data_IF_131047297285
#
_entry.id   IF_131047297285
#
_cell.length_a   1.000
_cell.length_b   1.000
_cell.length_c   1.000
_cell.angle_alpha   90.00
_cell.angle_beta   90.00
_cell.angle_gamma   90.00
#
_symmetry.space_group_name_H-M   'P 1'
#
loop_
_entity.id
_entity.type
_entity.pdbx_description
1 polymer ?
#
# COMPACT_ATOMS: atom_id res chain seq x y z
N UNK A 1 17.32 20.07 1.00
CA UNK A 1 16.80 18.05 1.59
C UNK A 1 15.49 19.10 2.18
N UNK A 2 14.78 20.29 3.00
CA UNK A 2 13.89 20.57 3.13
C UNK A 2 12.57 20.85 2.54
N UNK A 3 13.33 21.82 1.60
CA UNK A 3 12.27 22.13 0.21
C UNK A 3 11.68 20.95 -0.37
N UNK A 4 12.36 19.81 -0.58
CA UNK A 4 11.67 18.76 -1.53
C UNK A 4 10.74 18.37 -0.65
N UNK A 5 10.88 17.90 0.71
CA UNK A 5 9.65 17.27 1.45
C UNK A 5 8.45 18.37 1.66
N UNK A 6 8.97 20.25 1.55
CA UNK A 6 7.74 20.82 1.98
C UNK A 6 6.97 20.90 0.43
N UNK A 7 7.90 20.84 -0.45
CA UNK A 7 7.41 20.93 -2.23
C UNK A 7 6.23 19.62 -2.31
N UNK A 8 5.96 18.27 -1.19
CA UNK A 8 5.21 17.49 -1.56
C UNK A 8 4.15 17.79 -0.99
N UNK A 9 4.06 18.52 0.05
CA UNK A 9 2.98 18.57 1.03
C UNK A 9 1.78 19.69 0.10
N UNK A 10 1.68 20.27 -0.52
CA UNK A 10 0.56 21.14 -1.37
C UNK A 10 0.05 20.03 -2.59
N UNK A 11 0.89 18.90 -3.01
CA UNK A 11 0.05 17.70 -3.24
C UNK A 11 -1.06 16.64 -2.59
N UNK A 12 -0.51 16.74 -1.44
CA UNK A 12 -1.44 15.48 -0.65
C UNK A 12 -2.52 16.47 -0.35
N UNK A 13 -2.87 18.20 0.26
CA UNK A 13 -3.65 18.77 0.48
C UNK A 13 -4.51 18.79 -0.80
N UNK A 14 -4.16 18.57 -2.13
CA UNK A 14 -4.73 18.85 -3.20
C UNK A 14 -5.60 17.83 -3.22
N UNK A 15 -5.12 16.21 -2.91
CA UNK A 15 -5.91 14.90 -2.74
C UNK A 15 -6.92 14.75 -2.05
N UNK A 16 -6.66 15.37 -0.86
CA UNK A 16 -7.27 14.84 0.22
C UNK A 16 -9.03 15.92 -0.24
N UNK A 17 -8.74 17.48 -0.80
CA UNK A 17 -9.71 18.19 -0.97
C UNK A 17 -10.57 17.86 -2.42
N UNK A 18 -9.40 17.20 -3.30
CA UNK A 18 -10.50 16.17 -4.38
C UNK A 18 -11.50 15.48 -3.76
N UNK A 19 -10.62 14.84 -3.18
CA UNK A 19 -11.91 13.34 -2.61
C UNK A 19 -12.85 13.82 -1.52
N UNK A 20 -12.76 15.11 -0.86
CA UNK A 20 -13.56 15.98 0.11
C UNK A 20 -14.40 16.49 -0.84
N UNK A 21 -14.33 16.88 -1.89
CA UNK A 21 -15.20 17.52 -2.92
C UNK A 21 -16.33 16.38 -3.64
N UNK A 22 -15.15 15.27 -4.51
CA UNK A 22 -16.06 13.98 -4.68
C UNK A 22 -17.23 13.36 -3.91
N UNK A 23 -16.96 13.43 -2.70
CA UNK A 23 -17.40 12.55 -1.25
C UNK A 23 -18.85 13.43 -0.99
N UNK A 24 -18.73 14.91 -1.29
CA UNK A 24 -19.49 15.29 -1.04
C UNK A 24 -20.79 15.66 -2.35
N UNK A 25 -20.40 15.30 -3.32
CA UNK A 25 -21.44 15.20 -4.39
C UNK A 25 -22.31 14.03 -4.57
N UNK A 26 -21.34 12.52 -4.39
CA UNK A 26 -22.23 11.43 -3.64
C UNK A 26 -22.81 11.78 -2.44
N UNK A 27 -23.03 12.80 -1.64
CA UNK A 27 -24.11 12.60 -0.83
C UNK A 27 -25.47 12.69 -0.51
N UNK A 28 -25.99 11.04 0.37
CA UNK A 28 -27.22 10.86 0.01
C UNK A 28 -26.83 9.51 -1.44
N UNK A 29 -26.13 9.58 -2.10
CA UNK A 29 -26.01 8.58 -2.90
C UNK A 29 -26.38 6.82 -2.12
N UNK A 30 -27.10 6.21 -2.44
CA UNK A 30 -27.42 4.90 -1.67
C UNK A 30 -27.85 4.83 -0.35
N UNK A 31 -28.34 6.27 0.45
CA UNK A 31 -28.51 6.38 1.24
C UNK A 31 -26.98 6.63 2.47
N UNK A 32 -26.16 6.38 2.19
CA UNK A 32 -25.13 6.41 2.79
C UNK A 32 -24.16 7.51 3.11
N UNK A 33 -24.08 8.11 4.28
CA UNK A 33 -23.27 9.15 4.82
C UNK A 33 -22.04 9.08 3.92
N UNK A 34 -21.62 10.74 3.76
CA UNK A 34 -20.20 11.09 3.04
C UNK A 34 -18.79 10.23 3.79
N UNK A 35 -19.06 10.06 5.14
CA UNK A 35 -17.71 9.16 6.16
C UNK A 35 -17.70 8.11 5.66
N UNK A 36 -18.53 7.71 5.30
CA UNK A 36 -18.39 5.85 4.95
C UNK A 36 -17.74 5.76 3.18
N UNK A 37 -18.59 6.84 2.52
CA UNK A 37 -17.77 6.97 1.05
C UNK A 37 -16.60 7.23 0.92
N UNK A 38 -16.14 8.28 2.02
CA UNK A 38 -14.62 8.36 2.43
C UNK A 38 -13.98 7.85 2.52
N UNK A 39 -14.07 6.61 3.62
CA UNK A 39 -13.38 4.83 3.77
C UNK A 39 -13.36 3.99 2.70
N UNK A 40 -14.61 4.00 1.66
CA UNK A 40 -14.88 3.01 0.51
C UNK A 40 -13.60 3.17 -0.27
N UNK A 41 -13.64 5.08 -0.52
CA UNK A 41 -12.93 5.25 -1.38
C UNK A 41 -11.54 5.42 -1.35
N UNK A 42 -10.59 5.08 -0.21
CA UNK A 42 -9.42 5.41 0.43
C UNK A 42 -9.03 4.16 0.38
N UNK A 43 -9.46 2.85 0.91
CA UNK A 43 -9.38 1.46 1.13
C UNK A 43 -9.51 0.49 0.39
N UNK A 44 -10.70 1.22 -1.08
CA UNK A 44 -10.34 -0.16 -1.73
C UNK A 44 -9.28 -0.46 -3.02
N UNK A 45 -8.97 0.80 -2.92
CA UNK A 45 -7.40 0.93 -3.79
C UNK A 45 -6.40 -0.26 -2.53
N UNK A 46 -6.22 0.33 -1.47
CA UNK A 46 -5.37 -0.31 -0.81
C UNK A 46 -5.97 -1.72 -0.35
N UNK A 47 -7.13 -2.23 -0.42
CA UNK A 47 -7.43 -3.74 -0.48
C UNK A 47 -7.09 -4.45 -1.77
N UNK A 48 -7.22 -3.79 -2.60
CA UNK A 48 -6.82 -4.25 -4.27
C UNK A 48 -5.29 -4.31 -4.07
N UNK A 49 -4.52 -3.72 -3.87
CA UNK A 49 -3.11 -3.26 -4.08
C UNK A 49 -2.50 -4.80 -3.07
N UNK A 50 -2.91 -4.51 -1.60
CA UNK A 50 -3.12 -6.21 -0.95
C UNK A 50 -3.35 -7.80 -1.74
N UNK A 51 -4.28 -7.85 -2.79
CA UNK A 51 -5.09 -9.26 -3.11
C UNK A 51 -3.68 -8.90 -4.26
N UNK A 52 -2.93 -8.14 -4.87
CA UNK A 52 -2.35 -8.26 -5.85
C UNK A 52 -0.92 -8.43 -5.37
N UNK A 53 -0.27 -7.96 -3.92
CA UNK A 53 1.21 -8.29 -3.65
C UNK A 53 0.46 -9.35 -3.12
N UNK A 54 -0.56 -10.15 -2.29
CA UNK A 54 -0.69 -11.26 -1.74
C UNK A 54 -0.12 -12.29 -3.21
N UNK A 55 -0.60 -12.41 -4.48
CA UNK A 55 -0.76 -12.90 -5.54
C UNK A 55 0.64 -12.91 -6.21
N UNK A 56 1.00 -11.45 -6.40
CA UNK A 56 2.10 -11.11 -7.21
C UNK A 56 3.42 -11.35 -6.43
N UNK A 57 3.31 -11.37 -5.18
CA UNK A 57 4.29 -11.38 -3.85
C UNK A 57 4.08 -12.67 -3.15
N UNK A 58 4.50 -13.88 -3.96
CA UNK A 58 4.41 -15.00 -3.11
C UNK A 58 5.40 -15.00 -2.03
N UNK A 59 4.72 -14.93 -1.37
CA UNK A 59 5.47 -15.22 0.54
C UNK A 59 7.11 -15.66 0.58
N UNK A 60 7.53 -14.51 0.75
CA UNK A 60 9.14 -15.01 1.39
C UNK A 60 10.11 -15.56 1.10
N UNK A 61 11.62 -15.85 0.69
CA UNK A 61 12.22 -15.71 0.59
C UNK A 61 12.96 -17.43 0.96
N UNK A 62 11.90 -18.28 1.63
CA UNK A 62 12.05 -18.95 2.26
C UNK A 62 11.64 -20.18 1.44
N UNK A 63 10.85 -20.18 0.19
CA UNK A 63 11.00 -21.00 -0.46
C UNK A 63 11.94 -20.37 -1.72
N UNK A 64 13.00 -20.21 -1.56
CA UNK A 64 13.73 -20.68 -2.70
C UNK A 64 13.99 -22.15 -2.93
N UNK A 65 12.79 -22.40 -4.07
CA UNK A 65 12.83 -23.81 -4.25
C UNK A 65 13.12 -23.96 -5.53
N UNK A 66 14.23 -22.89 -6.16
CA UNK A 66 15.43 -22.96 -7.16
C UNK A 66 16.77 -22.58 -6.78
N UNK A 67 17.52 -22.60 -5.22
CA UNK A 67 18.99 -22.44 -5.26
C UNK A 67 19.84 -23.62 -5.12
N UNK A 68 20.37 -23.89 -5.97
CA UNK A 68 21.02 -25.36 -5.72
C UNK A 68 21.75 -25.40 -4.41
N UNK A 69 21.95 -26.64 -4.05
CA UNK A 69 22.53 -26.92 -2.34
C UNK A 69 23.49 -26.16 -1.56
N UNK A 70 24.34 -25.01 -2.32
CA UNK A 70 25.87 -24.88 -2.21
C UNK A 70 25.50 -24.00 -1.09
N UNK A 71 25.11 -22.69 -1.23
CA UNK A 71 25.15 -21.75 -0.86
C UNK A 71 24.03 -21.17 0.23
N UNK A 72 23.39 -22.53 1.43
CA UNK A 72 22.66 -22.20 2.02
C UNK A 72 23.55 -22.80 3.24
N UNK A 73 24.69 -23.15 3.37
CA UNK A 73 25.92 -23.70 4.21
C UNK A 73 26.21 -22.23 4.91
N UNK A 74 26.95 -21.27 3.78
CA UNK A 74 27.66 -19.69 4.45
C UNK A 74 26.91 -18.63 5.32
N UNK A 75 25.13 -18.96 4.62
CA UNK A 75 24.40 -17.97 5.55
C UNK A 75 23.95 -18.35 7.20
N UNK A 76 24.30 -20.18 7.03
CA UNK A 76 23.83 -20.52 8.52
C UNK A 76 25.00 -20.06 9.27
N UNK A 77 26.19 -20.14 8.90
CA UNK A 77 27.64 -20.02 10.01
C UNK A 77 27.78 -18.76 9.86
N UNK A 78 27.32 -17.68 8.99
CA UNK A 78 27.21 -16.45 9.80
C UNK A 78 26.47 -15.93 10.25
N UNK A 79 25.07 -16.28 10.79
CA UNK A 79 24.21 -15.98 12.16
C UNK A 79 24.33 -16.76 13.29
N UNK A 80 25.49 -17.49 13.28
CA UNK A 80 25.62 -18.19 14.77
C UNK A 80 27.00 -17.72 14.88
N UNK A 81 27.29 -16.61 14.90
CA UNK A 81 28.68 -15.24 15.21
C UNK A 81 27.91 -14.39 15.68
#
# INVERSE_FOLDING_TARGET
RLSFVIAGAPLGETYSKSIAYGTRLINGTQGLKTWRWLFIIEGAPSSYLAVIVCFFFPSYPDRATRQPSEDRTIIISRMKQ
#
